data_IF_329465966194
#
_entry.id   IF_329465966194
#
_cell.length_a   1.000
_cell.length_b   1.000
_cell.length_c   1.000
_cell.angle_alpha   90.00
_cell.angle_beta   90.00
_cell.angle_gamma   90.00
#
_symmetry.space_group_name_H-M   'P 1'
#
loop_
_entity.id
_entity.type
_entity.pdbx_description
1 polymer ?
#
# COMPACT_ATOMS: atom_id res chain seq x y z
N UNK A 1 15.38 -7.84 25.14
CA UNK A 1 15.86 -6.09 24.33
C UNK A 1 14.85 -5.29 24.19
N UNK A 2 13.42 -5.48 24.18
CA UNK A 2 12.63 -4.85 24.43
C UNK A 2 12.32 -4.89 25.78
N UNK A 3 11.95 -5.86 26.58
CA UNK A 3 11.42 -6.19 28.03
C UNK A 3 12.26 -5.34 29.10
N UNK A 4 13.39 -4.61 28.82
CA UNK A 4 13.90 -4.20 29.77
C UNK A 4 13.91 -2.43 29.67
N UNK A 5 12.99 -1.76 28.42
CA UNK A 5 12.41 -1.02 28.47
C UNK A 5 11.11 -0.65 29.45
N UNK A 6 10.26 -1.32 29.23
CA UNK A 6 9.21 -1.33 30.09
C UNK A 6 8.78 -2.43 30.09
N UNK A 7 8.86 -3.51 31.38
CA UNK A 7 8.48 -4.69 31.95
C UNK A 7 7.03 -4.63 32.53
N UNK A 8 6.57 -3.21 33.04
CA UNK A 8 5.28 -3.51 33.76
C UNK A 8 4.52 -2.61 33.02
N UNK A 9 4.43 -2.12 32.28
CA UNK A 9 3.40 -1.77 30.71
C UNK A 9 3.77 -2.36 29.62
N UNK A 10 4.09 -3.35 28.75
CA UNK A 10 4.64 -4.08 27.90
C UNK A 10 3.20 -4.16 26.85
N UNK A 11 2.09 -4.44 28.16
CA UNK A 11 0.76 -4.86 27.45
C UNK A 11 0.08 -3.09 26.88
N UNK A 12 -0.06 -2.13 27.59
CA UNK A 12 -0.33 -1.11 27.73
C UNK A 12 0.27 0.08 26.45
N UNK A 13 1.53 -0.54 26.40
CA UNK A 13 1.95 0.14 25.17
C UNK A 13 1.33 -0.48 23.85
N UNK A 14 1.76 -1.77 23.95
CA UNK A 14 0.65 -2.73 22.78
C UNK A 14 -0.80 -1.84 22.27
N UNK A 15 -1.46 -1.86 23.48
CA UNK A 15 -2.63 -1.59 23.49
C UNK A 15 -2.73 -0.16 22.64
N UNK A 16 -1.79 1.00 23.06
CA UNK A 16 -1.81 2.13 22.26
C UNK A 16 -1.05 2.08 21.14
N UNK A 17 -0.16 1.01 20.94
CA UNK A 17 0.47 0.96 19.47
C UNK A 17 -0.58 0.40 18.65
N UNK A 18 -1.59 -0.48 18.82
CA UNK A 18 -2.87 -1.03 18.19
C UNK A 18 -3.92 -0.17 17.75
N UNK A 19 -4.12 0.81 18.45
CA UNK A 19 -5.28 2.02 18.39
C UNK A 19 -4.86 2.80 17.31
N UNK A 20 -2.96 3.39 17.25
CA UNK A 20 -2.36 3.87 16.51
C UNK A 20 -2.79 3.26 14.93
N UNK A 21 -1.89 2.43 15.12
CA UNK A 21 -1.94 1.41 13.64
C UNK A 21 -3.66 0.94 13.18
N UNK A 22 -4.16 0.54 14.28
CA UNK A 22 -5.87 0.62 13.52
C UNK A 22 -6.13 1.91 13.04
N UNK A 23 -6.28 3.38 13.73
CA UNK A 23 -6.14 4.46 13.05
C UNK A 23 -5.48 4.61 11.49
N UNK A 24 -4.42 4.10 11.30
CA UNK A 24 -3.74 4.53 10.38
C UNK A 24 -4.26 3.62 9.20
N UNK A 25 -4.40 2.72 9.44
CA UNK A 25 -4.93 1.30 8.30
C UNK A 25 -6.17 1.96 7.79
N UNK A 26 -7.09 2.40 8.70
CA UNK A 26 -8.99 2.51 8.52
C UNK A 26 -8.15 3.93 7.23
N UNK A 27 -7.12 5.23 8.29
CA UNK A 27 -6.76 6.52 6.89
C UNK A 27 -6.77 6.35 5.57
N UNK A 28 -5.85 5.04 5.68
CA UNK A 28 -4.95 4.15 4.21
C UNK A 28 -6.57 3.58 3.18
N UNK A 29 -6.62 2.69 3.90
CA UNK A 29 -8.26 2.32 3.74
C UNK A 29 -9.54 3.41 3.13
N UNK A 30 -10.16 4.43 3.55
CA UNK A 30 -10.72 5.49 3.58
C UNK A 30 -9.86 6.48 1.99
N UNK A 31 -8.77 6.39 2.15
CA UNK A 31 -8.25 7.31 1.02
C UNK A 31 -8.35 5.90 -0.58
N UNK A 32 -8.12 5.12 -0.21
CA UNK A 32 -8.12 4.16 -1.30
C UNK A 32 -9.07 3.83 -1.82
N UNK A 33 -10.32 3.81 -1.06
CA UNK A 33 -11.62 3.63 -1.44
C UNK A 33 -11.99 4.87 -2.35
N UNK A 34 -11.62 6.22 -1.51
CA UNK A 34 -12.11 7.19 -2.48
C UNK A 34 -10.78 7.40 -4.03
N UNK A 35 -9.72 7.50 -4.05
CA UNK A 35 -9.31 7.36 -4.94
C UNK A 35 -9.09 6.44 -6.29
N UNK A 36 -8.85 5.05 -5.54
CA UNK A 36 -8.17 3.89 -6.71
C UNK A 36 -9.44 2.66 -6.73
N UNK A 37 -11.04 2.93 -5.61
CA UNK A 37 -11.97 1.87 -6.08
C UNK A 37 -12.08 1.15 -7.19
N UNK A 38 -12.23 1.90 -8.46
CA UNK A 38 -12.47 1.89 -9.66
C UNK A 38 -11.10 1.34 -10.47
N UNK A 39 -9.99 1.49 -10.23
CA UNK A 39 -9.12 1.22 -11.07
C UNK A 39 -8.11 -0.28 -10.55
N UNK A 40 -8.16 0.08 -9.15
CA UNK A 40 -7.20 -0.92 -8.20
C UNK A 40 -8.19 -1.49 -6.85
N UNK A 41 -7.24 -3.45 -6.96
CA UNK A 41 -7.86 -3.84 -5.78
C UNK A 41 -6.59 -3.78 -4.44
N UNK A 42 -7.15 -3.96 -3.43
CA UNK A 42 -6.46 -3.97 -2.06
C UNK A 42 -7.01 -5.23 -1.10
N UNK A 43 -5.86 -5.64 -0.34
CA UNK A 43 -6.30 -5.82 0.43
C UNK A 43 -6.56 -5.57 1.59
N UNK A 44 -7.67 -6.22 2.79
CA UNK A 44 -7.64 -5.59 3.85
C UNK A 44 -7.62 -6.06 4.74
N UNK A 45 -6.33 -5.60 5.73
CA UNK A 45 -5.87 -6.28 6.92
C UNK A 45 -6.53 -6.17 7.85
N UNK A 46 -6.57 -7.29 9.10
CA UNK A 46 -7.06 -7.01 10.31
C UNK A 46 -5.96 -6.52 11.58
N UNK A 47 -4.80 -6.49 10.95
CA UNK A 47 -3.39 -5.81 11.67
C UNK A 47 -2.86 -6.05 10.73
N UNK A 48 -1.68 -5.33 11.22
CA UNK A 48 -0.05 -5.46 10.90
C UNK A 48 0.19 -4.06 10.16
N UNK A 49 1.30 -3.76 9.33
CA UNK A 49 1.52 -2.85 9.07
C UNK A 49 2.06 -2.50 7.22
N UNK A 50 0.80 -2.85 6.97
CA UNK A 50 1.25 -3.21 5.50
C UNK A 50 -0.02 -3.30 5.09
N UNK A 51 -0.08 -3.70 3.61
CA UNK A 51 -1.36 -3.46 2.68
C UNK A 51 -0.46 -3.50 1.69
N UNK A 52 -1.95 -4.85 0.53
CA UNK A 52 -1.01 -5.15 -0.89
C UNK A 52 -1.89 -4.44 -1.65
N UNK A 53 -2.00 -3.66 -3.09
CA UNK A 53 -2.22 -3.29 -3.69
C UNK A 53 -1.98 -4.18 -4.85
N UNK A 54 -3.05 -3.94 -5.69
CA UNK A 54 -3.07 -4.97 -7.05
C UNK A 54 -3.46 -3.58 -7.94
N UNK A 55 -2.62 -3.56 -9.13
CA UNK A 55 -2.41 -2.83 -10.06
C UNK A 55 -3.12 -3.29 -11.59
N UNK A 56 -3.75 -2.25 -12.68
CA UNK A 56 -3.97 -2.79 -13.36
C UNK A 56 -2.83 -3.47 -14.05
N UNK A 57 -3.11 -4.58 -15.01
CA UNK A 57 -1.81 -5.28 -15.53
C UNK A 57 -1.00 -4.13 -16.70
N UNK A 58 -2.44 -3.53 -17.17
CA UNK A 58 -1.89 -2.31 -18.42
C UNK A 58 -1.09 -1.24 -17.43
N UNK A 59 -1.02 -1.29 -16.41
CA UNK A 59 0.47 0.24 -15.79
C UNK A 59 1.76 -0.37 -16.43
N UNK A 60 2.43 0.82 -16.80
CA UNK A 60 3.77 0.63 -17.08
C UNK A 60 4.47 0.72 -16.11
N UNK A 61 5.48 -0.24 -15.32
CA UNK A 61 5.81 -0.52 -14.29
C UNK A 61 6.95 0.81 -14.21
N UNK A 62 8.03 0.83 -14.76
CA UNK A 62 9.15 1.74 -15.42
C UNK A 62 8.57 3.09 -14.91
N UNK A 63 7.44 3.52 -16.00
CA UNK A 63 7.13 4.98 -15.92
C UNK A 63 6.09 5.18 -14.47
N UNK A 64 5.82 4.12 -13.90
CA UNK A 64 5.08 4.19 -12.56
C UNK A 64 6.00 4.59 -11.30
N UNK A 65 7.75 3.93 -11.58
CA UNK A 65 8.17 3.88 -10.89
C UNK A 65 9.10 5.23 -10.82
N UNK A 66 9.28 5.84 -11.89
CA UNK A 66 10.03 7.03 -11.98
C UNK A 66 9.13 8.16 -11.97
N UNK A 67 8.06 8.24 -12.05
CA UNK A 67 6.95 9.24 -11.70
C UNK A 67 6.75 9.58 -10.37
N UNK A 68 6.06 8.36 -9.46
CA UNK A 68 5.81 8.11 -8.17
C UNK A 68 7.32 8.56 -7.36
N UNK A 69 8.43 8.18 -7.78
CA UNK A 69 9.73 8.64 -7.12
C UNK A 69 9.67 10.38 -7.48
N UNK A 70 9.61 10.89 -8.57
CA UNK A 70 9.72 12.29 -8.71
C UNK A 70 8.83 12.91 -7.94
N UNK A 71 7.60 12.38 -7.65
CA UNK A 71 6.76 12.80 -6.70
C UNK A 71 7.34 12.89 -5.15
N UNK A 72 8.02 12.14 -4.35
CA UNK A 72 8.35 11.35 -3.02
C UNK A 72 7.49 10.39 -2.79
N UNK A 73 6.78 9.71 -3.47
CA UNK A 73 6.03 8.82 -2.92
C UNK A 73 6.75 7.15 -3.56
N UNK A 74 7.49 6.84 -2.18
CA UNK A 74 7.81 5.13 -2.59
C UNK A 74 6.83 4.06 -1.61
N UNK A 75 6.94 3.17 -2.50
CA UNK A 75 6.56 1.84 -1.84
C UNK A 75 7.28 0.90 -2.32
N UNK A 76 6.90 -0.51 -1.93
CA UNK A 76 7.85 -1.68 -2.11
C UNK A 76 7.36 -2.49 -3.17
N UNK A 77 7.61 -2.97 -4.60
CA UNK A 77 7.49 -3.91 -5.53
C UNK A 77 7.07 -5.12 -5.17
N UNK A 78 6.18 -5.78 -5.78
CA UNK A 78 5.45 -7.18 -5.61
C UNK A 78 7.04 -8.09 -5.87
N UNK A 79 7.57 -7.98 -6.42
CA UNK A 79 8.92 -8.78 -7.22
C UNK A 79 9.55 -9.04 -6.26
N UNK A 80 10.30 -8.52 -4.89
CA UNK A 80 10.70 -7.98 -3.95
C UNK A 80 10.58 -9.35 -2.95
N UNK A 81 9.11 -9.65 -3.00
CA UNK A 81 8.64 -10.98 -2.53
C UNK A 81 8.49 -12.08 -3.20
N UNK A 82 8.95 -11.98 -4.45
CA UNK A 82 8.63 -13.52 -5.22
C UNK A 82 9.82 -14.26 -5.51
N UNK A 83 10.33 -15.60 -5.05
CA UNK A 83 11.08 -16.58 -5.16
C UNK A 83 11.97 -16.72 -6.27
N UNK A 84 10.61 -16.46 -7.03
CA UNK A 84 11.66 -16.56 -8.26
C UNK A 84 11.94 -15.16 -9.44
N UNK A 85 11.05 -13.65 -8.43
CA UNK A 85 11.84 -12.67 -8.66
C UNK A 85 11.11 -12.28 -9.93
N UNK A 86 10.07 -13.08 -10.28
CA UNK A 86 8.55 -12.69 -11.36
C UNK A 86 7.88 -11.05 -10.95
N UNK A 87 8.43 -10.49 -11.96
CA UNK A 87 7.31 -9.16 -12.41
C UNK A 87 5.93 -9.44 -11.63
N UNK A 88 5.02 -8.91 -11.12
CA UNK A 88 3.84 -8.93 -10.79
C UNK A 88 3.56 -7.43 -10.66
N UNK A 89 1.92 -7.32 -11.05
CA UNK A 89 1.49 -6.25 -10.84
C UNK A 89 0.96 -5.87 -9.85
N UNK A 90 1.87 -5.99 -8.35
CA UNK A 90 1.65 -5.59 -6.91
C UNK A 90 2.14 -4.77 -6.41
N UNK A 91 1.73 -3.77 -5.79
CA UNK A 91 3.31 -2.80 -4.64
C UNK A 91 2.43 -3.14 -3.13
N UNK A 92 3.57 -3.19 -2.47
CA UNK A 92 3.20 -3.35 -0.88
C UNK A 92 2.89 -2.20 -0.01
N UNK A 93 2.06 -1.24 0.57
CA UNK A 93 2.17 0.23 0.81
C UNK A 93 2.48 -0.23 2.60
N UNK A 94 3.45 0.50 3.16
CA UNK A 94 3.57 0.40 4.67
C UNK A 94 2.99 1.69 5.14
N UNK A 95 2.09 1.68 6.26
CA UNK A 95 1.48 2.87 6.44
C UNK A 95 2.26 3.00 8.08
N UNK A 96 2.52 1.64 8.81
CA UNK A 96 3.12 1.55 10.09
C UNK A 96 3.65 3.01 10.66
N UNK A 97 4.79 3.68 10.21
CA UNK A 97 5.33 4.34 10.56
C UNK A 97 5.30 6.04 9.40
N UNK A 98 4.25 5.88 8.73
CA UNK A 98 4.05 6.69 8.03
C UNK A 98 3.07 8.13 8.62
N UNK A 99 3.45 9.48 8.59
CA UNK A 99 2.17 10.45 9.24
C UNK A 99 1.01 10.26 8.51
N UNK A 100 -0.39 10.70 8.99
CA UNK A 100 -1.32 10.66 8.73
C UNK A 100 -1.48 11.45 7.37
N UNK A 101 -1.18 12.59 7.99
CA UNK A 101 -0.97 13.54 6.78
C UNK A 101 -0.71 13.13 5.24
N UNK A 102 0.45 12.47 5.48
CA UNK A 102 1.35 11.84 4.23
C UNK A 102 0.14 10.95 3.83
N UNK A 103 -0.14 9.90 4.20
CA UNK A 103 -1.58 8.79 3.78
C UNK A 103 -2.46 9.88 3.45
N UNK A 104 -3.01 10.48 3.50
CA UNK A 104 -4.35 10.85 3.20
C UNK A 104 -3.74 12.08 1.85
N UNK A 105 -2.60 12.65 2.06
CA UNK A 105 -2.07 13.74 0.57
C UNK A 105 -1.38 12.51 -0.49
N UNK A 106 -1.04 11.37 0.24
CA UNK A 106 -0.01 10.44 -0.45
C UNK A 106 -0.97 9.82 -1.78
N UNK A 107 -1.91 8.94 -1.32
CA UNK A 107 -2.73 8.24 -2.03
C UNK A 107 -3.33 9.13 -3.17
N UNK A 108 -3.90 10.34 -3.38
CA UNK A 108 -3.93 10.78 -4.43
C UNK A 108 -2.81 11.21 -5.10
N UNK A 109 -2.28 11.29 -5.00
CA UNK A 109 -0.52 11.09 -5.64
C UNK A 109 -0.21 10.12 -6.32
N UNK A 110 -0.38 8.84 -5.66
CA UNK A 110 -0.41 7.25 -6.39
C UNK A 110 -1.63 7.38 -6.95
N UNK A 111 -2.84 7.52 -7.09
CA UNK A 111 -3.86 7.60 -7.98
C UNK A 111 -3.51 8.24 -9.58
N UNK A 112 -2.91 9.34 -9.09
CA UNK A 112 -2.71 10.50 -10.56
C UNK A 112 -1.65 9.93 -11.57
N UNK A 113 -0.20 9.25 -10.61
CA UNK A 113 0.57 8.91 -10.97
C UNK A 113 0.03 7.36 -11.97
N UNK A 114 -0.81 6.18 -11.19
CA UNK A 114 -1.16 5.41 -11.76
C UNK A 114 -2.18 5.49 -12.86
N UNK A 115 -2.93 6.57 -13.38
CA UNK A 115 -3.47 7.00 -14.62
C UNK A 115 -2.91 7.43 -15.51
N UNK A 116 -1.69 7.88 -15.20
CA UNK A 116 -0.94 8.51 -16.44
C UNK A 116 0.13 7.25 -17.46
N UNK A 117 0.19 6.18 -15.86
CA UNK A 117 0.92 5.11 -16.86
C UNK A 117 0.51 4.13 -17.00
N UNK A 118 -1.03 4.34 -17.41
CA UNK A 118 -1.72 3.24 -17.42
C UNK A 118 -1.83 3.49 -20.00
N UNK A 119 -1.74 2.13 -19.77
CA UNK A 119 -1.77 1.91 -21.30
C UNK A 119 -2.86 1.71 -21.86
N UNK A 120 -3.53 2.36 -22.63
CA UNK A 120 -4.53 2.75 -23.62
C UNK A 120 -4.97 1.43 -24.31
N UNK A 121 -4.71 0.51 -24.31
CA UNK A 121 -4.96 -1.11 -24.86
C UNK A 121 -5.22 -1.99 -24.11
N UNK A 122 -4.89 -2.20 -22.73
CA UNK A 122 -5.44 -3.44 -22.27
C UNK A 122 -6.67 -3.63 -21.39
N UNK A 123 -7.92 -3.97 -22.41
CA UNK A 123 -8.89 -4.97 -21.27
C UNK A 123 -8.82 -6.36 -20.34
N UNK A 124 -7.98 -5.57 -19.24
CA UNK A 124 -7.72 -6.72 -18.24
C UNK A 124 -9.15 -6.33 -17.40
N UNK A 125 -10.23 -7.33 -17.06
CA UNK A 125 -11.07 -7.47 -16.05
C UNK A 125 -10.00 -8.41 -14.80
N UNK A 126 -10.20 -7.42 -13.85
CA UNK A 126 -9.31 -7.61 -12.73
C UNK A 126 -10.67 -8.52 -11.28
N UNK A 127 -10.45 -9.49 -10.55
CA UNK A 127 -11.66 -9.92 -10.49
C UNK A 127 -11.54 -10.33 -8.93
N UNK A 128 -9.63 -10.74 -8.47
CA UNK A 128 -9.48 -11.01 -6.93
C UNK A 128 -8.13 -10.70 -6.62
N UNK A 129 -7.75 -10.16 -5.63
CA UNK A 129 -6.56 -10.24 -5.21
C UNK A 129 -5.59 -11.49 -5.39
N UNK A 130 -5.91 -12.36 -5.31
CA UNK A 130 -4.90 -13.84 -5.27
C UNK A 130 -6.29 -14.31 -6.36
N UNK A 131 -5.11 -14.39 -7.72
CA UNK A 131 -5.48 -15.46 -8.94
C UNK A 131 -5.05 -16.76 -8.23
N UNK A 132 -5.98 -17.86 -8.34
CA UNK A 132 -5.60 -18.98 -7.86
C UNK A 132 -4.97 -19.78 -8.63
#
# INVERSE_FOLDING_TARGET
MLAQFHPEDLWGHCERANMVLRRKRDLLLTALEGALKETCIWSRPTGGLFLWLRLPEDVDWVALKALTAARGFYYAEGEDYRVEGKAVHFIRLAFGHVPDAAITQGIPVLAGCIARCRKRNASGQFASLFDD
#
